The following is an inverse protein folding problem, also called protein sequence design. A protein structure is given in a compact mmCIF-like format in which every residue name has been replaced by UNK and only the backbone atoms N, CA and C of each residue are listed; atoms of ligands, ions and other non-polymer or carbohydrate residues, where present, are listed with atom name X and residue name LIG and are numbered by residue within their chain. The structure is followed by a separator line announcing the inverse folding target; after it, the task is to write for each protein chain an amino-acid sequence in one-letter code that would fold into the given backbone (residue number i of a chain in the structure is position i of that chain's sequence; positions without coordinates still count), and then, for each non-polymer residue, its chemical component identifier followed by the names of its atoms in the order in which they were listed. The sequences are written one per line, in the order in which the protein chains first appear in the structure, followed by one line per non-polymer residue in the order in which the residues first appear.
data_IF_074914501024
#
_entry.id   IF_074914501024
#
_cell.length_a   1.000
_cell.length_b   1.000
_cell.length_c   1.000
_cell.angle_alpha   90.00
_cell.angle_beta   90.00
_cell.angle_gamma   90.00
#
_symmetry.space_group_name_H-M   'P 1'
#
loop_
_entity.id
_entity.type
_entity.pdbx_description
1 polymer ?
#
# COMPACT_ATOMS: atom_id res chain seq x y z
N UNK A 1 7.18 19.45 69.99
CA UNK A 1 5.97 19.78 69.29
C UNK A 1 6.41 21.10 68.68
N UNK A 2 7.33 20.63 67.31
CA UNK A 2 7.79 21.79 66.35
C UNK A 2 7.51 21.26 65.04
N UNK A 3 7.06 21.60 64.36
CA UNK A 3 6.92 21.41 62.54
C UNK A 3 8.29 21.31 62.09
N UNK A 4 8.57 20.99 60.86
CA UNK A 4 9.73 20.90 59.81
C UNK A 4 8.97 21.03 58.48
N UNK A 5 8.67 21.94 57.74
CA UNK A 5 8.33 21.98 56.65
C UNK A 5 10.18 21.56 55.89
N UNK A 6 10.03 21.17 54.99
CA UNK A 6 11.36 21.15 53.88
C UNK A 6 10.60 21.86 52.46
N UNK A 7 11.24 23.41 52.40
CA UNK A 7 11.66 24.06 51.20
C UNK A 7 12.18 22.90 50.24
N UNK A 8 12.19 22.81 49.22
CA UNK A 8 13.17 23.03 48.05
C UNK A 8 12.31 23.60 47.16
N UNK A 9 13.01 25.03 47.10
CA UNK A 9 13.13 26.07 46.05
C UNK A 9 13.30 26.12 44.39
N UNK A 10 12.73 26.15 43.62
CA UNK A 10 13.11 26.48 42.07
C UNK A 10 14.62 26.39 41.73
N UNK A 11 14.71 25.71 40.31
CA UNK A 11 15.03 25.79 39.19
C UNK A 11 14.41 26.31 37.84
N UNK A 12 14.45 27.22 37.47
CA UNK A 12 14.04 27.52 36.57
C UNK A 12 14.50 26.33 34.87
N UNK A 13 13.87 25.73 34.35
CA UNK A 13 14.27 25.17 33.18
C UNK A 13 14.48 25.94 31.75
N UNK A 14 15.57 26.83 31.86
CA UNK A 14 15.89 27.36 30.49
C UNK A 14 15.94 26.46 29.70
N UNK A 15 15.36 26.49 28.48
CA UNK A 15 15.43 25.36 27.39
C UNK A 15 14.65 25.27 26.21
N UNK A 16 13.35 26.03 26.24
CA UNK A 16 12.86 25.73 25.30
C UNK A 16 13.50 26.92 24.20
N UNK A 17 13.99 26.21 23.18
CA UNK A 17 14.57 27.25 22.02
C UNK A 17 15.51 26.33 21.31
N UNK A 18 15.40 24.65 20.82
CA UNK A 18 15.81 24.07 19.78
C UNK A 18 15.14 23.94 18.67
N UNK A 19 14.93 24.70 17.59
CA UNK A 19 14.06 24.17 16.28
C UNK A 19 14.97 23.26 16.09
N UNK A 20 14.14 21.76 16.02
CA UNK A 20 14.80 20.86 15.29
C UNK A 20 14.72 21.08 14.00
N UNK A 21 16.31 21.36 13.28
CA UNK A 21 16.09 21.29 11.76
C UNK A 21 16.09 20.24 10.64
N UNK A 22 15.28 20.18 10.00
CA UNK A 22 14.16 19.20 9.14
C UNK A 22 15.06 18.67 8.02
N UNK A 23 15.63 17.67 8.20
CA UNK A 23 16.57 17.16 7.13
C UNK A 23 16.50 17.68 5.40
N UNK A 24 17.93 18.55 5.55
CA UNK A 24 17.68 19.19 3.95
C UNK A 24 17.75 18.46 2.88
N UNK A 25 17.61 17.02 3.02
CA UNK A 25 16.99 16.49 1.70
C UNK A 25 15.34 16.59 1.72
N UNK A 26 14.64 16.62 2.52
CA UNK A 26 13.33 16.51 2.62
C UNK A 26 12.51 17.67 1.65
N UNK A 27 13.73 18.81 2.14
CA UNK A 27 12.94 20.43 1.84
C UNK A 27 12.77 21.22 0.83
N UNK A 28 14.13 20.42 -0.02
CA UNK A 28 13.55 20.75 -1.83
C UNK A 28 12.62 19.82 -2.84
N UNK A 29 12.38 18.71 -2.60
CA UNK A 29 10.92 17.72 -2.86
C UNK A 29 9.51 19.02 -2.82
N UNK A 30 9.21 19.82 -1.96
CA UNK A 30 8.29 20.31 -1.87
C UNK A 30 8.16 21.62 -2.05
N UNK A 31 9.16 22.20 -3.10
CA UNK A 31 8.53 23.06 -4.20
C UNK A 31 8.14 23.30 -5.43
N UNK A 32 7.87 21.44 -5.89
CA UNK A 32 6.80 21.15 -6.83
C UNK A 32 5.72 20.92 -6.89
N UNK A 33 4.95 20.72 -5.49
CA UNK A 33 3.55 20.61 -5.77
C UNK A 33 2.76 21.82 -6.52
N UNK A 34 2.80 22.19 -7.76
CA UNK A 34 2.28 23.24 -7.96
C UNK A 34 1.10 24.11 -7.89
N UNK A 35 0.95 24.89 -7.39
CA UNK A 35 -0.31 26.00 -7.62
C UNK A 35 -1.88 26.26 -8.00
N UNK A 36 -1.87 24.51 -8.64
CA UNK A 36 -2.99 24.50 -9.71
C UNK A 36 -3.22 23.44 -9.42
N UNK A 37 -3.01 22.60 -8.37
CA UNK A 37 -4.43 21.17 -7.69
C UNK A 37 -5.05 21.77 -6.48
N UNK A 38 -6.49 21.21 -6.51
CA UNK A 38 -7.38 21.76 -5.53
C UNK A 38 -7.26 21.14 -4.23
N UNK A 39 -7.67 21.97 -3.50
CA UNK A 39 -7.38 21.00 -2.24
C UNK A 39 -8.33 20.27 -1.97
N UNK A 40 -8.20 19.22 -0.74
CA UNK A 40 -8.74 17.99 -1.10
C UNK A 40 -9.00 18.18 1.21
N UNK A 41 -10.71 17.95 1.05
CA UNK A 41 -11.78 17.86 2.25
C UNK A 41 -11.22 16.63 2.89
N UNK A 42 -10.89 16.13 3.61
CA UNK A 42 -10.52 14.57 4.32
C UNK A 42 -11.15 14.43 5.78
N UNK A 43 -12.34 13.43 5.40
CA UNK A 43 -13.01 13.30 7.01
C UNK A 43 -12.46 12.49 7.79
N UNK A 44 -12.34 12.95 9.06
CA UNK A 44 -11.15 12.32 9.92
C UNK A 44 -12.41 11.72 11.07
N UNK A 45 -12.72 10.36 10.66
CA UNK A 45 -13.15 9.68 11.58
C UNK A 45 -12.38 8.80 12.21
N UNK A 46 -12.71 9.06 13.92
CA UNK A 46 -11.83 8.53 14.92
C UNK A 46 -12.55 7.92 16.44
N UNK A 47 -12.14 7.79 17.06
CA UNK A 47 -12.74 7.51 18.87
C UNK A 47 -11.98 8.85 19.01
N UNK A 48 -12.96 9.68 19.13
CA UNK A 48 -12.59 10.85 19.87
C UNK A 48 -12.30 11.71 18.83
N UNK A 49 -12.69 13.53 19.32
CA UNK A 49 -11.88 14.20 18.35
C UNK A 49 -10.54 14.68 17.94
N UNK A 50 -9.86 14.52 18.85
CA UNK A 50 -8.04 14.30 18.75
C UNK A 50 -7.57 12.83 19.16
N UNK A 51 -6.60 12.41 18.05
CA UNK A 51 -6.05 11.15 18.56
C UNK A 51 -5.06 11.66 19.07
N UNK A 52 -5.15 11.08 20.49
CA UNK A 52 -3.67 11.79 21.46
C UNK A 52 -2.51 10.91 20.89
N UNK A 53 -1.23 11.87 20.89
CA UNK A 53 -0.17 10.98 20.51
C UNK A 53 0.23 11.57 19.06
N UNK A 54 -0.83 11.11 18.53
CA UNK A 54 -0.42 10.90 16.16
C UNK A 54 -1.08 11.52 15.52
N UNK A 55 -2.32 12.87 16.18
CA UNK A 55 -2.81 13.63 15.23
C UNK A 55 -1.58 14.45 14.43
N UNK A 56 -0.93 15.15 15.05
CA UNK A 56 0.24 15.76 14.64
C UNK A 56 0.77 15.21 12.94
N UNK A 57 1.26 13.75 13.39
CA UNK A 57 1.56 12.92 12.20
C UNK A 57 0.41 12.94 11.34
N UNK A 58 -0.85 12.75 11.60
CA UNK A 58 -1.80 12.56 10.70
C UNK A 58 -1.86 14.13 9.81
N UNK A 59 -2.12 15.30 10.67
CA UNK A 59 -1.74 16.37 10.00
C UNK A 59 -0.83 16.98 9.28
N UNK A 60 0.15 16.46 9.40
CA UNK A 60 1.68 16.62 8.62
C UNK A 60 1.33 15.63 7.24
N UNK A 61 0.93 14.21 7.45
CA UNK A 61 0.99 13.52 5.90
C UNK A 61 -0.04 14.04 5.05
N UNK A 62 -1.59 14.47 5.84
CA UNK A 62 -2.46 15.40 4.99
C UNK A 62 -1.68 16.80 4.52
N UNK A 63 -1.00 17.39 5.07
CA UNK A 63 -0.74 18.87 4.51
C UNK A 63 0.40 18.36 3.69
N UNK A 64 1.47 17.64 3.28
CA UNK A 64 2.07 17.13 2.23
C UNK A 64 1.62 16.85 1.09
N UNK A 65 0.25 16.34 1.14
CA UNK A 65 -0.54 16.05 0.04
C UNK A 65 -1.73 16.73 -0.58
N UNK A 66 -1.51 18.01 0.34
CA UNK A 66 -2.61 19.38 -0.52
C UNK A 66 -4.11 18.81 0.28
N UNK A 67 -4.36 18.50 1.37
CA UNK A 67 -5.34 17.90 1.94
C UNK A 67 -5.30 18.64 3.44
N UNK A 68 -6.83 19.24 4.13
CA UNK A 68 -7.08 19.60 4.94
C UNK A 68 -7.98 18.48 5.75
N UNK A 69 -7.61 17.87 6.95
CA UNK A 69 -8.22 17.39 7.76
C UNK A 69 -9.81 17.91 8.40
N UNK A 70 -11.21 17.65 8.31
CA UNK A 70 -12.23 18.11 8.87
C UNK A 70 -12.35 17.19 9.48
N UNK A 71 -13.65 17.04 10.17
CA UNK A 71 -14.57 16.82 11.51
C UNK A 71 -15.91 16.80 11.31
N UNK A 72 -16.61 16.29 10.83
CA UNK A 72 -17.78 16.23 10.65
C UNK A 72 -18.51 16.27 11.90
N UNK A 73 -19.76 17.29 11.71
CA UNK A 73 -20.30 17.81 12.21
C UNK A 73 -21.75 16.82 12.93
N UNK A 74 -22.30 16.56 14.33
CA UNK A 74 -23.40 15.61 14.34
C UNK A 74 -24.29 16.25 15.03
N UNK A 75 -25.71 15.84 15.29
CA UNK A 75 -26.64 15.94 15.77
C UNK A 75 -26.61 14.56 17.09
N UNK A 76 -27.57 15.20 18.14
CA UNK A 76 -27.56 14.40 19.46
C UNK A 76 -28.19 13.00 19.20
N UNK A 77 -29.14 13.49 18.40
CA UNK A 77 -30.44 12.23 17.94
C UNK A 77 -29.96 11.42 17.35
N UNK A 78 -28.69 11.51 16.31
CA UNK A 78 -28.11 11.01 15.62
C UNK A 78 -27.19 9.86 15.92
N UNK A 79 -26.46 10.42 17.35
CA UNK A 79 -25.92 9.31 18.52
C UNK A 79 -26.71 8.96 19.02
N UNK A 80 -27.81 9.08 19.34
CA UNK A 80 -28.82 7.92 20.35
C UNK A 80 -29.15 6.61 19.14
N UNK A 81 -30.03 7.22 17.95
CA UNK A 81 -30.06 6.04 16.83
C UNK A 81 -28.99 5.19 16.09
N UNK A 82 -28.13 5.33 15.96
CA UNK A 82 -26.88 5.17 15.45
C UNK A 82 -26.59 3.71 15.38
N UNK A 83 -27.07 2.86 16.68
CA UNK A 83 -26.56 1.58 16.34
C UNK A 83 -28.21 0.71 16.46
N UNK A 84 -29.12 1.18 16.03
CA UNK A 84 -29.77 0.63 15.34
C UNK A 84 -29.72 0.69 13.85
N UNK A 85 -29.72 1.78 13.06
CA UNK A 85 -28.91 1.71 11.66
C UNK A 85 -28.07 1.38 11.03
N UNK A 86 -26.91 0.83 12.21
CA UNK A 86 -25.72 0.31 12.02
C UNK A 86 -25.89 -1.50 12.07
N UNK A 87 -27.00 -1.89 13.28
CA UNK A 87 -27.31 -2.96 13.49
C UNK A 87 -26.47 -3.54 14.67
N UNK A 88 -25.85 -2.45 14.96
CA UNK A 88 -23.43 -2.63 16.21
C UNK A 88 -24.72 -2.08 17.51
N UNK A 89 -24.16 -2.64 18.19
CA UNK A 89 -24.24 -2.04 19.61
C UNK A 89 -22.47 -1.63 20.11
N UNK A 90 -22.65 -0.80 20.87
CA UNK A 90 -20.87 -0.18 21.14
C UNK A 90 -21.16 0.33 22.67
N UNK A 91 -20.59 -0.08 23.71
CA UNK A 91 -20.28 0.49 24.54
C UNK A 91 -19.69 1.75 24.83
N UNK A 92 -18.46 1.70 23.77
CA UNK A 92 -17.72 3.42 23.69
C UNK A 92 -18.72 4.57 23.07
N UNK A 93 -19.08 5.66 23.91
CA UNK A 93 -19.76 6.63 23.33
C UNK A 93 -19.06 7.37 22.49
N UNK A 94 -17.33 7.37 22.69
CA UNK A 94 -16.43 7.89 21.14
C UNK A 94 -16.79 7.29 19.83
N UNK A 95 -17.29 5.97 20.02
CA UNK A 95 -17.32 4.97 18.81
C UNK A 95 -18.63 5.16 18.48
N UNK A 96 -19.36 5.51 18.94
CA UNK A 96 -21.06 5.69 18.46
C UNK A 96 -20.69 6.66 17.77
N UNK A 97 -20.04 8.49 18.40
CA UNK A 97 -19.80 9.37 17.97
C UNK A 97 -19.48 9.35 16.33
N UNK A 98 -18.48 8.73 16.52
CA UNK A 98 -17.28 8.31 15.08
C UNK A 98 -18.79 7.41 13.83
N UNK A 99 -19.44 6.36 14.58
CA UNK A 99 -20.49 6.30 13.86
C UNK A 99 -21.34 7.04 13.35
N UNK A 100 -22.05 8.00 14.14
CA UNK A 100 -23.23 9.45 14.16
C UNK A 100 -22.15 9.75 13.11
N UNK A 101 -20.81 10.29 12.89
CA UNK A 101 -20.09 11.10 11.79
C UNK A 101 -19.77 10.75 10.25
N UNK A 102 -20.18 9.15 10.57
CA UNK A 102 -19.70 8.53 9.10
C UNK A 102 -21.30 8.73 8.67
N UNK A 103 -22.44 8.83 9.29
CA UNK A 103 -24.15 9.08 8.99
C UNK A 103 -24.21 10.67 8.50
N UNK A 104 -23.57 11.57 9.06
CA UNK A 104 -23.52 12.68 8.80
C UNK A 104 -22.87 13.09 7.48
N UNK A 105 -22.00 12.82 7.22
CA UNK A 105 -21.60 12.30 5.76
C UNK A 105 -22.51 12.10 4.48
N UNK A 106 -22.83 10.59 5.15
CA UNK A 106 -23.90 9.48 3.79
C UNK A 106 -25.23 10.23 3.68
N UNK A 107 -25.96 11.19 4.51
CA UNK A 107 -26.88 12.02 4.69
C UNK A 107 -26.28 13.11 3.95
N UNK A 108 -25.23 13.50 3.33
CA UNK A 108 -24.84 14.45 3.01
C UNK A 108 -24.82 16.44 3.87
N UNK A 109 -24.98 15.70 4.90
CA UNK A 109 -25.00 17.28 5.79
C UNK A 109 -23.70 17.87 5.96
N UNK A 110 -22.31 17.15 5.53
CA UNK A 110 -21.29 17.44 5.78
C UNK A 110 -20.90 16.73 4.81
N UNK A 111 -20.01 18.11 3.24
CA UNK A 111 -19.89 17.44 2.30
C UNK A 111 -18.25 17.42 2.05
N UNK A 112 -17.14 16.36 2.01
CA UNK A 112 -16.14 15.97 2.10
C UNK A 112 -15.41 15.25 0.61
N UNK A 113 -14.36 15.14 -0.13
CA UNK A 113 -14.09 14.68 -1.03
C UNK A 113 -13.78 12.98 -1.14
N UNK A 114 -13.26 12.86 0.57
CA UNK A 114 -12.07 11.70 1.29
C UNK A 114 -12.69 11.43 2.36
N UNK A 115 -12.53 10.00 3.31
CA UNK A 115 -12.86 9.52 4.45
C UNK A 115 -11.37 9.06 4.83
N UNK A 116 -10.67 9.23 6.33
CA UNK A 116 -9.79 8.83 6.77
C UNK A 116 -10.70 8.12 7.98
N UNK A 117 -10.21 6.51 7.98
CA UNK A 117 -11.13 5.92 9.51
C UNK A 117 -9.91 5.54 10.43
N UNK A 118 -9.79 6.06 10.83
CA UNK A 118 -8.64 5.68 12.61
C UNK A 118 -8.92 5.27 13.88
N UNK A 119 -8.54 4.05 14.04
CA UNK A 119 -8.60 3.57 15.11
C UNK A 119 -7.43 2.70 16.02
N UNK A 120 -7.21 3.15 17.14
CA UNK A 120 -6.13 2.09 17.94
C UNK A 120 -5.98 0.67 17.65
N UNK A 121 -5.24 -0.11 17.55
CA UNK A 121 -5.10 -1.50 16.87
C UNK A 121 -5.55 -2.53 18.06
N UNK A 122 -5.27 -1.66 19.59
CA UNK A 122 -5.47 -2.91 20.35
C UNK A 122 -7.08 -2.86 21.33
N UNK A 123 -8.11 -2.25 20.32
CA UNK A 123 -9.40 -2.19 20.98
C UNK A 123 -10.46 -2.86 20.20
N UNK A 124 -10.72 -4.06 20.76
CA UNK A 124 -11.21 -4.91 19.16
C UNK A 124 -12.87 -4.17 18.98
N UNK A 125 -13.48 -3.69 20.27
CA UNK A 125 -14.54 -3.12 19.48
C UNK A 125 -14.63 -1.76 18.12
N UNK A 126 -13.53 -1.48 18.57
CA UNK A 126 -12.87 -0.01 17.73
C UNK A 126 -12.90 -0.61 16.20
N UNK A 127 -12.07 -2.04 16.26
CA UNK A 127 -11.48 -2.69 15.00
C UNK A 127 -13.36 -3.02 14.30
N UNK A 128 -14.08 -3.54 15.21
CA UNK A 128 -15.34 -3.94 14.63
C UNK A 128 -15.90 -2.78 13.75
N UNK A 129 -16.05 -1.55 14.77
CA UNK A 129 -17.06 -0.29 14.65
C UNK A 129 -15.84 0.37 13.46
N UNK A 130 -14.40 0.43 13.30
CA UNK A 130 -14.13 0.76 12.13
C UNK A 130 -14.44 0.27 10.81
N UNK A 131 -13.97 -0.83 10.72
CA UNK A 131 -14.89 -2.29 9.28
C UNK A 131 -16.42 -1.48 9.42
N UNK A 132 -17.30 -1.53 10.18
CA UNK A 132 -18.24 -1.21 9.96
C UNK A 132 -18.73 0.22 9.41
N UNK A 133 -17.95 1.52 9.87
CA UNK A 133 -18.10 2.98 9.79
C UNK A 133 -17.81 2.66 7.87
N UNK A 134 -16.45 2.02 7.57
CA UNK A 134 -15.77 2.21 6.56
C UNK A 134 -16.89 1.42 5.37
N UNK A 135 -17.36 0.32 5.63
CA UNK A 135 -18.15 -0.35 5.05
C UNK A 135 -19.52 0.55 4.51
N UNK A 136 -20.23 1.49 5.71
CA UNK A 136 -21.78 1.98 5.46
C UNK A 136 -21.49 2.89 4.45
N UNK A 137 -19.89 4.16 4.43
CA UNK A 137 -19.40 4.70 3.45
C UNK A 137 -19.59 4.26 2.31
N UNK A 138 -18.67 3.27 2.12
CA UNK A 138 -18.43 3.01 1.14
C UNK A 138 -19.66 2.01 0.28
N UNK A 139 -20.26 2.04 0.54
CA UNK A 139 -21.98 0.80 0.34
C UNK A 139 -23.46 2.49 -0.35
N UNK A 140 -22.82 3.04 0.58
CA UNK A 140 -23.94 3.94 0.72
C UNK A 140 -23.15 5.58 -0.60
N UNK A 141 -22.22 5.18 -0.45
CA UNK A 141 -21.68 6.52 -1.13
C UNK A 141 -19.94 6.15 -2.20
N UNK A 142 -19.79 7.21 -3.32
CA UNK A 142 -18.67 6.97 -4.16
C UNK A 142 -17.38 8.09 -3.50
N UNK A 143 -17.37 7.93 -2.53
CA UNK A 143 -16.48 8.77 -1.51
C UNK A 143 -14.79 8.13 -1.34
N UNK A 144 -13.80 8.15 -1.89
CA UNK A 144 -12.71 7.03 -1.26
C UNK A 144 -12.65 7.22 -0.17
N UNK A 145 -12.61 5.78 0.93
CA UNK A 145 -12.43 5.55 2.51
C UNK A 145 -10.74 4.51 2.64
N UNK A 146 -9.85 5.24 3.02
CA UNK A 146 -9.11 4.80 3.76
C UNK A 146 -9.34 4.54 5.33
N UNK A 147 -9.08 3.16 5.45
CA UNK A 147 -9.08 2.47 7.14
C UNK A 147 -7.55 2.65 7.81
N UNK A 148 -7.31 2.92 8.71
CA UNK A 148 -5.87 2.82 9.33
C UNK A 148 -6.19 2.16 11.02
N UNK A 149 -5.23 1.23 10.97
CA UNK A 149 -5.30 0.63 12.74
C UNK A 149 -3.98 1.34 13.31
N UNK A 150 -3.88 2.48 13.69
CA UNK A 150 -3.01 2.75 14.53
C UNK A 150 -2.05 1.60 15.34
N UNK A 151 -0.47 1.82 15.15
CA UNK A 151 0.48 1.64 16.74
C UNK A 151 1.12 2.88 17.03
N UNK A 152 1.05 2.63 18.70
CA UNK A 152 2.21 3.55 19.37
C UNK A 152 3.42 4.64 18.82
N UNK A 153 3.79 4.05 17.62
CA UNK A 153 5.01 4.73 16.94
C UNK A 153 4.78 5.09 15.31
N UNK A 154 3.62 5.46 15.03
CA UNK A 154 2.99 6.12 13.73
C UNK A 154 3.73 7.22 13.47
N UNK A 155 4.24 7.12 12.10
CA UNK A 155 4.69 8.83 12.04
C UNK A 155 4.09 8.95 9.97
N UNK A 156 4.30 10.52 9.75
CA UNK A 156 3.53 10.54 9.16
C UNK A 156 4.08 10.31 7.35
N UNK A 157 5.83 9.40 7.31
CA UNK A 157 6.43 9.16 6.72
C UNK A 157 5.33 7.56 6.21
N UNK A 158 4.90 7.26 7.73
CA UNK A 158 4.34 5.74 7.47
C UNK A 158 2.75 6.23 6.94
N UNK A 159 2.24 6.82 6.95
CA UNK A 159 0.90 7.73 6.61
C UNK A 159 0.78 7.95 5.05
N UNK A 160 1.90 8.95 4.86
CA UNK A 160 1.94 9.52 3.28
C UNK A 160 1.63 8.90 2.36
N UNK A 161 2.05 7.63 2.06
CA UNK A 161 1.20 6.89 0.72
C UNK A 161 -0.49 6.79 1.14
N UNK A 162 -0.54 6.32 2.28
CA UNK A 162 -1.96 6.71 1.95
C UNK A 162 -2.80 7.36 1.94
N UNK A 163 -2.49 8.85 2.33
CA UNK A 163 -2.78 10.13 2.37
C UNK A 163 -2.91 10.39 0.90
N UNK A 164 -1.67 9.89 0.39
CA UNK A 164 -1.16 10.19 -1.37
C UNK A 164 -2.48 9.51 -2.08
N UNK A 165 -2.51 8.14 -2.16
CA UNK A 165 -3.27 7.38 -2.51
C UNK A 165 -4.92 7.59 -2.30
N UNK A 166 -5.35 8.05 -1.09
CA UNK A 166 -6.63 8.71 -1.06
C UNK A 166 -7.38 10.48 -1.38
N UNK A 167 -6.00 10.78 -1.53
CA UNK A 167 -6.37 12.27 -2.28
C UNK A 167 -6.39 12.13 -3.54
N UNK A 168 -5.42 11.31 -4.25
CA UNK A 168 -5.30 10.57 -6.15
C UNK A 168 -6.61 10.61 -6.14
N UNK A 169 -7.31 9.24 -5.20
CA UNK A 169 -8.44 8.61 -5.39
C UNK A 169 -9.57 9.51 -5.44
N UNK A 170 -9.76 10.40 -4.73
CA UNK A 170 -10.34 12.07 -4.67
C UNK A 170 -10.51 12.94 -5.90
N UNK A 171 -9.06 13.09 -6.58
CA UNK A 171 -8.95 14.16 -7.31
C UNK A 171 -8.65 14.04 -8.74
N UNK A 172 -8.23 12.68 -9.16
CA UNK A 172 -7.67 12.33 -10.16
C UNK A 172 -8.05 11.32 -10.93
N UNK A 173 -9.94 11.34 -10.51
CA UNK A 173 -10.71 10.14 -11.24
C UNK A 173 -10.45 10.02 -12.57
N UNK A 174 -10.52 11.22 -13.47
CA UNK A 174 -10.46 11.19 -15.16
C UNK A 174 -9.00 10.72 -15.62
N UNK A 175 -7.93 10.67 -15.06
CA UNK A 175 -6.67 9.79 -15.01
C UNK A 175 -6.88 8.61 -14.70
N UNK A 176 -7.43 8.02 -13.61
CA UNK A 176 -7.71 6.79 -12.80
C UNK A 176 -8.43 5.88 -13.86
N UNK A 177 -9.79 7.12 -14.53
CA UNK A 177 -10.09 6.14 -15.60
C UNK A 177 -9.97 5.69 -17.05
N UNK A 178 -8.81 6.27 -17.09
CA UNK A 178 -8.06 5.41 -18.62
C UNK A 178 -7.59 4.03 -18.25
N UNK A 179 -8.17 3.57 -19.58
CA UNK A 179 -8.35 1.95 -19.90
C UNK A 179 -7.15 1.34 -20.96
N UNK A 180 -6.76 2.51 -21.69
CA UNK A 180 -5.98 2.50 -23.11
C UNK A 180 -4.69 3.46 -22.91
N UNK A 181 -3.50 2.87 -23.25
CA UNK A 181 -2.20 3.54 -23.00
C UNK A 181 -2.37 4.17 -24.87
N UNK A 182 -2.01 5.51 -25.08
CA UNK A 182 -1.98 5.89 -26.41
C UNK A 182 -0.82 6.19 -26.53
N UNK A 183 0.12 6.29 -27.57
CA UNK A 183 1.47 7.14 -27.99
C UNK A 183 2.30 6.15 -27.43
N UNK A 184 3.56 6.81 -26.90
CA UNK A 184 5.12 5.95 -26.98
C UNK A 184 4.86 6.46 -25.79
N UNK A 185 5.21 6.09 -24.59
CA UNK A 185 5.43 6.56 -23.29
C UNK A 185 5.97 5.12 -22.77
N UNK A 186 6.81 5.96 -20.97
CA UNK A 186 7.41 5.07 -20.81
C UNK A 186 7.30 4.87 -19.24
N UNK A 187 7.29 3.99 -18.47
CA UNK A 187 6.87 3.62 -17.25
C UNK A 187 8.29 3.26 -16.12
N UNK A 188 8.40 3.77 -15.03
CA UNK A 188 9.42 3.25 -14.44
C UNK A 188 9.05 3.27 -13.13
N UNK A 189 9.37 1.96 -12.33
CA UNK A 189 8.90 1.75 -10.81
C UNK A 189 10.19 1.00 -10.15
N UNK A 190 10.55 2.30 -9.36
CA UNK A 190 11.92 1.81 -8.56
C UNK A 190 11.25 1.80 -6.91
N UNK A 191 11.20 0.14 -7.11
CA UNK A 191 10.98 -0.39 -6.11
C UNK A 191 12.27 -0.45 -4.93
N UNK A 192 12.08 -1.01 -3.80
CA UNK A 192 12.94 -1.39 -2.75
C UNK A 192 13.64 -2.99 -2.80
N UNK A 193 13.81 -3.46 -3.52
CA UNK A 193 14.90 -4.79 -3.76
C UNK A 193 15.15 -4.26 -5.07
N UNK A 194 13.98 -4.41 -6.56
CA UNK A 194 14.08 -4.13 -7.93
C UNK A 194 13.85 -3.10 -8.24
N UNK A 195 13.90 -2.22 -9.33
CA UNK A 195 13.92 -1.54 -10.68
C UNK A 195 13.56 -2.07 -11.57
N UNK A 196 12.58 -1.36 -11.85
CA UNK A 196 11.83 -1.80 -13.52
C UNK A 196 11.19 -0.80 -14.37
N UNK A 197 11.38 -0.79 -16.10
CA UNK A 197 10.85 0.31 -16.77
C UNK A 197 10.45 -1.00 -17.74
N UNK A 198 9.21 -0.06 -18.51
CA UNK A 198 8.72 -0.29 -19.51
C UNK A 198 8.34 0.66 -20.33
N UNK A 199 8.82 0.81 -21.92
CA UNK A 199 8.43 1.36 -22.99
C UNK A 199 7.10 0.59 -23.85
N UNK A 200 5.92 1.59 -23.77
CA UNK A 200 4.95 1.09 -24.77
C UNK A 200 4.51 1.86 -25.55
N UNK A 201 3.84 1.54 -26.69
CA UNK A 201 3.60 1.94 -27.76
C UNK A 201 2.17 1.35 -28.48
N UNK A 202 1.00 2.03 -28.25
CA UNK A 202 -0.37 1.77 -28.01
C UNK A 202 -1.00 0.20 -27.44
N UNK A 203 -1.13 0.60 -26.27
CA UNK A 203 -1.35 -0.75 -25.52
C UNK A 203 -0.26 -1.94 -25.73
N UNK A 204 0.48 -1.61 -26.28
CA UNK A 204 1.42 -2.99 -26.43
C UNK A 204 3.19 -2.52 -25.48
N UNK A 205 3.20 -3.45 -24.75
CA UNK A 205 4.95 -2.98 -24.11
C UNK A 205 5.90 -3.75 -25.33
N UNK A 206 6.60 -2.82 -25.89
CA UNK A 206 8.12 -2.95 -26.82
C UNK A 206 9.17 -3.08 -26.05
N UNK A 207 9.40 -2.54 -24.56
CA UNK A 207 10.71 -2.76 -24.15
C UNK A 207 10.52 -3.14 -22.68
N UNK A 208 11.34 -3.86 -21.81
CA UNK A 208 11.42 -4.02 -20.64
C UNK A 208 12.81 -3.79 -20.15
N UNK A 209 13.10 -3.35 -18.72
CA UNK A 209 14.53 -3.85 -18.19
C UNK A 209 13.47 -3.91 -16.72
N UNK A 210 14.39 -4.76 -16.10
CA UNK A 210 14.56 -5.44 -15.15
C UNK A 210 15.79 -5.27 -14.23
N UNK A 211 15.99 -4.71 -13.22
CA UNK A 211 17.70 -4.89 -12.27
C UNK A 211 17.41 -4.66 -10.69
N UNK A 212 18.35 -5.11 -9.86
CA UNK A 212 18.68 -4.98 -8.48
C UNK A 212 18.45 -3.07 -8.46
N UNK A 213 17.49 -3.00 -7.41
CA UNK A 213 17.43 -1.63 -6.53
C UNK A 213 18.86 -1.62 -6.06
N UNK A 214 19.66 -0.65 -6.33
CA UNK A 214 21.29 -0.70 -5.51
C UNK A 214 21.49 0.91 -5.01
N UNK A 215 21.47 1.72 -5.91
CA UNK A 215 21.50 2.83 -5.91
C UNK A 215 20.34 3.24 -6.89
N UNK A 216 19.43 4.19 -6.24
CA UNK A 216 18.43 3.90 -6.73
C UNK A 216 17.99 5.01 -8.29
N UNK A 217 19.16 6.26 -8.48
CA UNK A 217 19.04 6.69 -10.03
C UNK A 217 19.65 5.71 -10.98
N UNK A 218 21.03 5.69 -10.72
CA UNK A 218 21.58 4.47 -11.44
C UNK A 218 20.62 3.31 -12.29
N UNK A 219 20.17 2.78 -10.79
CA UNK A 219 19.53 1.39 -11.36
C UNK A 219 18.39 1.78 -11.98
N UNK A 220 17.65 2.83 -11.83
CA UNK A 220 16.07 3.37 -12.97
C UNK A 220 16.97 3.77 -14.32
N UNK A 221 18.21 4.87 -14.51
CA UNK A 221 19.22 4.81 -15.59
C UNK A 221 19.06 3.68 -16.38
N UNK A 222 20.09 2.59 -15.86
CA UNK A 222 20.12 1.05 -16.28
C UNK A 222 18.91 0.47 -16.92
N UNK A 223 17.78 0.48 -15.96
CA UNK A 223 16.31 -0.47 -16.61
C UNK A 223 15.43 0.24 -17.41
N UNK A 224 15.82 1.80 -17.27
CA UNK A 224 15.25 2.59 -18.51
C UNK A 224 15.95 2.41 -20.13
N UNK A 225 17.42 1.99 -19.95
CA UNK A 225 18.35 2.20 -21.08
C UNK A 225 18.12 0.77 -21.63
N UNK A 226 17.53 0.02 -20.91
CA UNK A 226 17.56 -1.60 -21.50
C UNK A 226 16.77 -1.60 -22.20
N UNK A 227 15.16 -0.58 -21.33
CA UNK A 227 13.93 -0.96 -22.20
C UNK A 227 13.92 -0.44 -22.99
N UNK A 228 14.34 0.96 -23.29
CA UNK A 228 14.10 1.96 -24.71
C UNK A 228 15.59 0.96 -25.55
N UNK A 229 16.73 0.19 -25.32
CA UNK A 229 17.43 -0.57 -25.89
C UNK A 229 16.30 -1.64 -26.87
N UNK A 230 16.01 -2.32 -26.06
CA UNK A 230 14.77 -3.47 -26.48
C UNK A 230 13.54 -2.82 -28.07
N UNK A 231 12.97 -1.69 -27.16
CA UNK A 231 12.01 -1.30 -27.77
C UNK A 231 13.10 -0.17 -28.93
N UNK A 232 14.19 -0.42 -29.46
CA UNK A 232 14.60 0.28 -30.78
C UNK A 232 14.38 1.85 -30.80
N UNK A 233 13.98 2.50 -29.41
CA UNK A 233 13.84 4.23 -29.23
C UNK A 233 14.85 4.63 -28.67
N UNK A 234 14.55 5.66 -28.70
CA UNK A 234 15.69 7.04 -27.78
C UNK A 234 14.90 8.10 -26.47
N UNK A 235 15.62 8.64 -25.80
CA UNK A 235 15.13 9.19 -24.97
C UNK A 235 14.17 10.26 -25.18
N UNK A 236 14.00 11.21 -26.30
CA UNK A 236 13.76 11.73 -27.04
C UNK A 236 12.28 11.39 -27.89
N UNK A 237 11.88 10.40 -28.45
CA UNK A 237 11.09 9.35 -28.89
C UNK A 237 10.17 9.47 -27.55
N UNK A 238 10.57 9.48 -26.22
CA UNK A 238 9.22 9.05 -25.20
C UNK A 238 8.38 10.31 -24.94
N UNK A 239 6.95 9.95 -25.33
CA UNK A 239 6.11 11.28 -25.38
C UNK A 239 5.55 11.70 -23.89
N UNK A 240 5.84 10.76 -22.97
CA UNK A 240 5.38 11.24 -21.53
C UNK A 240 6.09 9.59 -20.15
N UNK A 241 6.56 9.82 -19.37
CA UNK A 241 7.11 9.33 -18.64
C UNK A 241 6.41 9.22 -17.22
N UNK A 242 6.35 8.28 -16.52
CA UNK A 242 5.91 7.71 -15.58
C UNK A 242 6.47 7.47 -14.25
N UNK A 243 6.78 7.55 -12.98
CA UNK A 243 7.47 7.29 -11.86
C UNK A 243 6.61 6.40 -10.95
N UNK A 244 6.87 5.33 -10.42
CA UNK A 244 6.44 5.20 -9.59
C UNK A 244 7.12 4.64 -8.30
N UNK A 245 6.98 3.67 -7.12
CA UNK A 245 7.13 3.03 -6.19
C UNK A 245 8.14 3.97 -5.21
N UNK A 246 9.14 3.16 -4.41
CA UNK A 246 9.89 4.04 -3.36
C UNK A 246 10.34 5.01 -3.88
N UNK A 247 11.08 4.88 -4.47
CA UNK A 247 11.90 5.76 -5.44
C UNK A 247 11.64 6.97 -6.31
N UNK A 248 10.41 7.22 -6.42
CA UNK A 248 9.27 7.90 -7.42
C UNK A 248 10.06 8.86 -7.57
N UNK A 249 9.80 10.08 -6.66
CA UNK A 249 9.99 11.05 -6.32
C UNK A 249 11.54 11.70 -6.94
N UNK A 250 12.53 10.98 -6.57
CA UNK A 250 13.93 11.09 -6.50
C UNK A 250 14.29 10.76 -8.12
N UNK A 251 13.83 9.56 -8.69
CA UNK A 251 14.22 9.09 -10.29
C UNK A 251 13.19 10.41 -11.22
N UNK A 252 12.00 10.55 -10.47
CA UNK A 252 11.26 11.73 -11.55
C UNK A 252 11.88 12.90 -11.37
N UNK A 253 12.26 13.74 -10.15
CA UNK A 253 12.74 14.54 -10.00
C UNK A 253 13.90 15.00 -11.54
N UNK A 254 14.74 13.75 -11.19
CA UNK A 254 16.13 13.41 -12.35
C UNK A 254 15.44 13.17 -13.44
N UNK A 255 14.57 12.07 -13.76
CA UNK A 255 14.33 12.81 -15.04
C UNK A 255 13.49 12.91 -15.84
N UNK A 256 12.86 13.74 -15.31
CA UNK A 256 11.60 14.98 -15.11
C UNK A 256 10.46 14.51 -15.97
N UNK A 257 10.22 13.17 -15.23
CA UNK A 257 8.84 12.51 -15.20
C UNK A 257 7.62 13.03 -15.28
N UNK A 258 6.42 12.86 -16.32
CA UNK A 258 5.15 14.18 -16.23
C UNK A 258 4.26 13.55 -15.23
N UNK A 259 4.59 12.12 -14.62
CA UNK A 259 3.47 11.79 -13.76
C UNK A 259 4.60 11.37 -12.30
N UNK A 260 4.87 11.77 -11.24
CA UNK A 260 4.88 11.00 -9.99
C UNK A 260 4.30 10.27 -9.14
N UNK A 261 4.05 9.13 -9.60
CA UNK A 261 1.99 8.70 -8.69
C UNK A 261 2.48 7.28 -7.71
N UNK A 262 2.09 7.52 -6.39
CA UNK A 262 2.64 6.49 -5.99
C UNK A 262 1.73 5.26 -6.19
N UNK A 263 2.52 4.06 -5.59
CA UNK A 263 2.36 2.64 -6.06
C UNK A 263 1.04 1.97 -5.48
N UNK A 264 0.40 2.05 -4.67
CA UNK A 264 -1.31 1.17 -4.94
C UNK A 264 -2.07 1.83 -5.93
N UNK A 265 -2.30 3.03 -6.22
CA UNK A 265 -2.76 3.01 -7.49
C UNK A 265 -2.30 2.65 -8.84
N UNK A 266 -1.10 3.10 -8.94
CA UNK A 266 -0.40 2.48 -10.23
C UNK A 266 -0.32 0.99 -10.60
N UNK A 267 0.04 0.59 -9.29
CA UNK A 267 -0.33 -1.14 -9.22
C UNK A 267 -1.75 -1.59 -9.48
N UNK A 268 -2.78 -1.31 -8.58
CA UNK A 268 -3.67 -1.49 -8.70
C UNK A 268 -4.50 -1.28 -10.57
N UNK A 269 -3.76 -0.28 -10.83
CA UNK A 269 -3.98 0.14 -12.70
C UNK A 269 -3.27 -0.61 -13.64
N UNK A 270 -1.77 -1.11 -13.33
CA UNK A 270 -1.01 -2.30 -13.80
C UNK A 270 -1.98 -3.71 -13.70
N UNK A 271 -2.15 -3.83 -12.65
CA UNK A 271 -2.44 -5.33 -12.27
C UNK A 271 -3.95 -6.03 -13.23
N UNK A 272 -4.88 -4.91 -13.09
CA UNK A 272 -5.94 -5.01 -13.77
C UNK A 272 -5.94 -4.78 -15.29
N UNK A 273 -4.96 -3.82 -15.91
CA UNK A 273 -4.77 -3.91 -17.27
C UNK A 273 -3.72 -4.97 -17.77
N UNK A 274 -2.85 -5.58 -17.04
CA UNK A 274 -2.49 -6.68 -17.56
C UNK A 274 -3.18 -7.90 -17.34
N UNK A 275 -4.14 -7.77 -16.73
CA UNK A 275 -5.00 -9.16 -16.65
C UNK A 275 -6.71 -9.25 -17.23
N UNK A 276 -6.73 -8.01 -18.24
CA UNK A 276 -7.97 -7.82 -18.80
C UNK A 276 -9.47 -7.99 -17.92
N UNK A 277 -8.89 -7.12 -16.71
CA UNK A 277 -9.79 -6.70 -15.65
C UNK A 277 -10.38 -5.42 -15.57
N UNK A 278 -9.93 -4.86 -16.23
CA UNK A 278 -10.23 -2.90 -15.87
C UNK A 278 -11.62 -2.98 -15.51
N UNK A 279 -12.99 -3.62 -15.79
CA UNK A 279 -14.43 -3.47 -15.30
C UNK A 279 -14.54 -4.14 -14.59
N UNK A 280 -15.46 -3.60 -14.12
CA UNK A 280 -15.86 -4.55 -12.56
C UNK A 280 -14.94 -4.46 -10.97
N UNK A 281 -15.62 -5.85 -10.23
CA UNK A 281 -14.49 -5.51 -9.11
C UNK A 281 -13.65 -6.75 -8.94
N UNK A 282 -12.38 -6.29 -8.44
CA UNK A 282 -11.21 -7.37 -8.83
C UNK A 282 -10.50 -6.93 -6.74
N UNK A 283 -9.73 -8.51 -6.71
CA UNK A 283 -8.95 -7.87 -5.76
C UNK A 283 -7.24 -7.99 -5.93
N UNK A 284 -6.42 -7.14 -5.95
CA UNK A 284 -5.12 -7.09 -6.30
C UNK A 284 -4.31 -7.57 -5.02
N UNK A 285 -3.25 -8.54 -5.14
CA UNK A 285 -2.46 -9.17 -4.09
C UNK A 285 -0.73 -8.75 -4.54
N UNK A 286 -0.14 -7.73 -4.56
CA UNK A 286 1.06 -7.19 -4.93
C UNK A 286 2.29 -7.84 -3.15
N UNK A 287 2.55 -9.03 -3.87
CA UNK A 287 3.65 -9.40 -2.67
C UNK A 287 4.82 -9.04 -3.59
N UNK A 288 5.77 -7.87 -2.73
CA UNK A 288 7.24 -7.48 -2.83
C UNK A 288 8.02 -7.88 -2.54
N UNK A 289 9.46 -6.96 -2.72
CA UNK A 289 10.24 -7.77 -1.97
C UNK A 289 10.66 -7.55 -0.40
N UNK A 290 10.08 -6.57 -0.08
CA UNK A 290 9.81 -6.20 1.62
C UNK A 290 8.71 -6.18 2.07
N UNK A 291 7.64 -5.16 1.54
CA UNK A 291 6.20 -5.26 2.05
C UNK A 291 5.63 -5.96 0.66
N UNK A 292 4.18 -6.09 1.22
CA UNK A 292 2.94 -6.35 0.57
C UNK A 292 2.14 -6.04 1.03
N UNK A 293 0.57 -6.30 -0.11
CA UNK A 293 -0.80 -5.35 -0.25
C UNK A 293 -1.83 -6.42 -0.44
N UNK A 294 -2.96 -5.89 -0.20
CA UNK A 294 -3.79 -6.26 -0.59
C UNK A 294 -4.77 -5.20 -0.78
N UNK A 295 -5.62 -5.07 -2.11
CA UNK A 295 -6.12 -3.98 -2.63
C UNK A 295 -7.09 -4.53 -3.30
N UNK A 296 -8.28 -3.81 -3.39
CA UNK A 296 -9.74 -3.86 -3.24
C UNK A 296 -9.44 -2.87 -4.90
N UNK A 297 -10.79 -3.21 -5.76
CA UNK A 297 -10.55 -2.36 -7.08
C UNK A 297 -11.87 -2.92 -7.87
N UNK A 298 -12.39 -1.73 -8.18
CA UNK A 298 -13.39 -1.26 -9.07
C UNK A 298 -13.11 -0.56 -9.84
N UNK A 299 -13.36 -1.32 -11.02
CA UNK A 299 -13.57 -0.73 -12.45
C UNK A 299 -11.89 0.65 -12.95
N UNK A 300 -10.78 -0.31 -12.15
CA UNK A 300 -9.26 -0.16 -11.99
C UNK A 300 -9.29 1.16 -11.07
N UNK A 301 -9.93 1.54 -10.25
CA UNK A 301 -9.74 2.35 -9.32
C UNK A 301 -9.97 1.42 -8.01
N UNK A 302 -8.33 2.04 -6.96
CA UNK A 302 -8.37 1.21 -5.94
C UNK A 302 -9.28 1.98 -5.16
N UNK A 303 -9.97 0.82 -4.15
CA UNK A 303 -10.82 0.91 -3.11
C UNK A 303 -10.22 1.13 -2.14
N UNK A 304 -10.32 0.14 -0.94
CA UNK A 304 -9.56 -0.43 0.21
C UNK A 304 -8.62 -1.21 0.05
N UNK A 305 -7.67 -0.37 1.17
CA UNK A 305 -6.58 -1.39 0.59
C UNK A 305 -5.12 -1.42 2.12
N UNK A 306 -4.58 -2.50 2.38
CA UNK A 306 -3.87 -2.85 3.73
C UNK A 306 -2.43 -2.61 2.37
N UNK A 307 -1.52 -2.24 4.10
CA UNK A 307 -0.02 -2.28 3.96
C UNK A 307 0.73 -2.96 4.41
N UNK A 308 1.21 -4.20 4.56
CA UNK A 308 1.76 -5.15 5.58
C UNK A 308 3.83 -4.66 5.17
N UNK A 309 4.15 -5.50 5.46
CA UNK A 309 5.75 -5.67 5.76
C UNK A 309 6.37 -4.97 7.05
N UNK A 310 5.96 -4.51 7.57
CA UNK A 310 6.64 -4.10 8.28
C UNK A 310 7.76 -5.06 8.94
N UNK A 311 7.36 -6.48 9.45
CA UNK A 311 8.07 -7.53 9.13
C UNK A 311 8.45 -8.46 8.07
N UNK A 312 9.79 -8.60 7.43
CA UNK A 312 9.87 -9.04 6.17
C UNK A 312 9.63 -10.40 6.21
N UNK A 313 8.63 -11.34 7.14
CA UNK A 313 8.24 -12.66 6.99
C UNK A 313 7.26 -13.43 5.97
N UNK A 314 6.47 -11.85 5.50
CA UNK A 314 5.49 -12.13 4.38
C UNK A 314 5.71 -11.60 2.89
N UNK A 315 7.20 -11.71 2.82
CA UNK A 315 8.08 -10.96 2.11
C UNK A 315 8.81 -11.92 0.92
N UNK A 316 8.88 -11.29 -0.40
CA UNK A 316 9.68 -11.69 -0.98
C UNK A 316 11.49 -11.99 -0.32
N UNK A 317 11.85 -11.42 0.78
CA UNK A 317 12.62 -11.32 1.40
C UNK A 317 13.49 -13.22 2.13
N UNK A 318 12.07 -12.86 2.80
CA UNK A 318 11.97 -14.40 2.65
C UNK A 318 12.14 -15.69 2.15
N UNK A 319 11.61 -15.55 0.86
CA UNK A 319 11.76 -16.67 -0.16
C UNK A 319 13.30 -16.56 -0.92
N UNK A 320 13.74 -15.65 -0.97
CA UNK A 320 15.02 -14.94 -1.18
C UNK A 320 15.46 -16.03 -0.12
N UNK A 321 15.52 -16.10 0.92
CA UNK A 321 16.03 -16.60 2.53
C UNK A 321 16.28 -17.99 1.92
N UNK A 322 15.15 -18.28 1.93
CA UNK A 322 14.76 -19.92 1.88
C UNK A 322 15.14 -20.70 0.68
N UNK A 323 15.28 -20.30 -0.58
CA UNK A 323 15.83 -20.34 -1.82
C UNK A 323 17.66 -20.91 -1.34
N UNK A 324 18.21 -19.78 -0.92
CA UNK A 324 19.52 -19.48 -0.41
C UNK A 324 20.04 -21.11 0.37
N UNK A 325 18.64 -20.98 1.65
CA UNK A 325 19.13 -21.96 2.67
C UNK A 325 18.94 -23.56 1.73
N UNK A 326 18.38 -23.56 0.78
CA UNK A 326 18.03 -24.52 0.01
C UNK A 326 19.23 -25.33 -0.83
N UNK A 327 19.97 -24.16 -1.05
CA UNK A 327 21.10 -24.43 -2.33
C UNK A 327 20.53 -24.19 -3.73
N UNK A 328 19.35 -23.52 -4.02
CA UNK A 328 18.57 -23.39 -5.22
C UNK A 328 18.38 -21.58 -5.32
N UNK A 329 18.44 -21.54 -6.89
CA UNK A 329 17.99 -20.09 -7.34
C UNK A 329 16.67 -19.88 -6.92
N UNK A 330 16.27 -18.81 -6.69
CA UNK A 330 14.82 -17.48 -6.47
C UNK A 330 13.95 -18.41 -7.65
N UNK A 331 14.36 -18.49 -8.80
CA UNK A 331 13.51 -19.25 -10.07
C UNK A 331 13.49 -20.77 -10.14
N UNK A 332 14.09 -20.90 -8.99
CA UNK A 332 13.63 -22.57 -9.03
C UNK A 332 12.94 -22.98 -7.88
N UNK A 333 12.80 -21.82 -6.88
CA UNK A 333 12.02 -22.22 -5.60
C UNK A 333 10.54 -22.55 -5.84
N UNK A 334 10.07 -21.97 -7.16
CA UNK A 334 8.49 -22.51 -7.29
C UNK A 334 8.03 -23.78 -7.88
N UNK A 335 9.13 -24.42 -8.81
CA UNK A 335 8.92 -25.69 -9.07
C UNK A 335 9.10 -26.59 -8.02
N UNK A 336 10.06 -26.11 -7.21
CA UNK A 336 10.47 -27.48 -6.24
C UNK A 336 9.63 -27.50 -5.09
N UNK A 337 8.33 -26.00 -4.92
CA UNK A 337 7.54 -26.07 -3.79
C UNK A 337 6.30 -26.75 -4.42
N UNK A 338 6.04 -27.03 -5.90
CA UNK A 338 4.89 -27.74 -6.27
C UNK A 338 5.00 -29.23 -6.01
N UNK A 339 6.40 -29.65 -5.42
CA UNK A 339 6.70 -30.87 -5.70
C UNK A 339 6.50 -31.56 -3.73
N UNK A 340 6.73 -30.63 -2.97
CA UNK A 340 6.19 -30.96 -1.54
C UNK A 340 4.79 -30.57 -1.56
N UNK A 341 4.80 -31.12 0.25
CA UNK A 341 3.69 -30.89 0.81
C UNK A 341 4.04 -29.66 2.41
N UNK A 342 3.18 -28.77 2.39
CA UNK A 342 3.52 -27.57 3.33
C UNK A 342 3.19 -28.21 4.66
N UNK A 343 2.11 -29.06 4.72
CA UNK A 343 2.15 -29.52 6.03
C UNK A 343 2.63 -31.01 6.48
N UNK A 344 3.86 -30.79 5.90
CA UNK A 344 4.81 -31.91 6.42
C UNK A 344 5.63 -30.93 7.23
N UNK A 345 5.69 -29.88 7.43
CA UNK A 345 6.28 -28.65 7.93
C UNK A 345 5.76 -27.61 8.71
N UNK A 346 6.56 -27.95 9.80
CA UNK A 346 5.41 -26.88 10.60
C UNK A 346 5.86 -25.41 11.09
N UNK A 347 5.92 -24.43 10.23
CA UNK A 347 6.48 -23.17 10.43
C UNK A 347 6.09 -22.00 11.83
N UNK A 348 7.04 -21.29 11.86
CA UNK A 348 6.44 -20.50 12.71
C UNK A 348 7.66 -18.70 11.88
N UNK A 349 6.12 -18.28 11.56
CA UNK A 349 6.78 -17.53 10.24
C UNK A 349 6.49 -16.32 10.38
N UNK A 350 5.82 -15.66 11.37
CA UNK A 350 5.45 -14.19 11.49
C UNK A 350 6.63 -13.25 11.98
N UNK A 351 8.18 -13.84 12.33
CA UNK A 351 9.04 -13.23 12.38
C UNK A 351 9.99 -13.98 10.65
N UNK A 352 10.88 -13.26 10.47
CA UNK A 352 11.61 -13.87 8.94
C UNK A 352 13.02 -14.50 9.55
N UNK A 353 12.99 -14.39 11.28
CA UNK A 353 14.34 -15.38 11.40
C UNK A 353 13.43 -16.27 12.39
N UNK A 354 12.77 -16.24 12.94
CA UNK A 354 11.86 -18.01 13.28
C UNK A 354 11.41 -18.27 11.91
N UNK A 355 11.06 -17.99 11.20
CA UNK A 355 10.91 -18.69 10.11
C UNK A 355 11.71 -19.69 9.48
N UNK A 356 13.28 -18.54 9.56
CA UNK A 356 14.60 -19.74 8.59
C UNK A 356 14.50 -20.18 9.92
N UNK A 357 15.18 -20.11 11.14
CA UNK A 357 15.13 -21.02 12.14
C UNK A 357 14.27 -22.22 11.94
N UNK A 358 12.86 -22.53 11.72
CA UNK A 358 11.65 -23.80 11.71
C UNK A 358 12.63 -24.25 10.39
N UNK A 359 12.64 -23.43 9.28
CA UNK A 359 13.17 -24.04 8.09
C UNK A 359 14.57 -24.87 8.09
N UNK A 360 15.82 -24.70 9.15
CA UNK A 360 16.45 -25.20 9.42
C UNK A 360 16.11 -26.50 10.34
N UNK A 361 15.66 -26.43 11.83
CA UNK A 361 14.99 -27.32 12.21
C UNK A 361 14.26 -28.77 11.68
N UNK A 362 13.58 -28.34 10.48
CA UNK A 362 12.38 -29.24 9.85
C UNK A 362 13.60 -29.80 8.58
N UNK A 363 14.83 -29.47 8.02
CA UNK A 363 16.00 -30.15 7.69
C UNK A 363 16.45 -30.79 7.71
N UNK A 364 16.88 -30.46 9.74
CA UNK A 364 17.78 -31.00 10.32
C UNK A 364 16.80 -32.78 10.89
N UNK A 365 15.47 -32.46 10.92
CA UNK A 365 14.46 -33.75 11.35
C UNK A 365 14.40 -34.31 10.41
N UNK A 366 14.97 -34.06 9.09
CA UNK A 366 14.66 -35.28 7.97
C UNK A 366 13.44 -34.49 6.75
N UNK A 367 13.00 -33.34 6.78
CA UNK A 367 11.90 -32.82 6.12
C UNK A 367 13.03 -32.66 4.44
N UNK A 368 12.18 -33.11 3.61
CA UNK A 368 12.53 -32.73 1.94
C UNK A 368 13.02 -31.26 1.62
N UNK A 369 13.50 -31.32 1.26
CA UNK A 369 13.60 -29.94 0.46
C UNK A 369 12.47 -29.07 -0.49
N UNK A 370 11.95 -30.13 -0.78
CA UNK A 370 10.02 -29.87 -1.77
C UNK A 370 9.20 -29.70 -0.55
N UNK A 371 9.05 -30.26 0.32
CA UNK A 371 8.03 -29.61 1.74
C UNK A 371 8.35 -28.49 2.23
N UNK A 372 9.72 -28.52 2.47
CA UNK A 372 10.36 -27.21 3.27
C UNK A 372 10.06 -26.03 2.05
N UNK A 373 10.52 -25.91 0.69
CA UNK A 373 9.98 -25.05 -0.14
C UNK A 373 8.10 -24.36 -0.15
N UNK A 374 7.45 -25.68 0.02
CA UNK A 374 6.36 -25.85 0.07
C UNK A 374 5.55 -24.78 0.87
N UNK A 375 6.06 -25.16 2.41
CA UNK A 375 6.12 -24.46 3.57
C UNK A 375 6.39 -23.20 3.71
N UNK A 376 7.44 -22.87 3.17
CA UNK A 376 7.77 -21.66 2.90
C UNK A 376 6.57 -20.91 2.25
N UNK A 377 6.58 -21.19 0.91
CA UNK A 377 5.31 -20.11 0.27
C UNK A 377 4.20 -20.38 0.88
N UNK A 378 3.74 -21.96 1.77
CA UNK A 378 1.97 -21.34 2.19
C UNK A 378 2.49 -20.89 3.31
N UNK A 379 3.17 -20.20 4.00
CA UNK A 379 3.74 -19.62 5.66
C UNK A 379 3.54 -17.87 5.07
N UNK A 380 4.04 -17.60 3.64
CA UNK A 380 4.13 -16.26 2.86
C UNK A 380 2.45 -16.00 2.68
N UNK A 381 1.94 -16.64 2.44
CA UNK A 381 0.51 -16.80 1.82
C UNK A 381 -0.25 -16.72 3.52
N UNK A 382 0.19 -17.62 4.57
CA UNK A 382 -1.09 -17.63 5.73
C UNK A 382 -0.84 -16.31 6.46
N UNK A 383 0.57 -15.56 6.19
CA UNK A 383 0.70 -14.41 7.48
C UNK A 383 -0.33 -13.08 6.38
N UNK A 384 -0.27 -13.47 4.73
CA UNK A 384 -1.00 -12.41 3.76
C UNK A 384 -2.74 -12.47 4.66
N UNK A 385 -3.01 -13.64 4.78
CA UNK A 385 -4.80 -14.02 4.72
C UNK A 385 -4.91 -13.55 6.03
N UNK A 386 -4.34 -13.70 7.30
CA UNK A 386 -4.33 -13.59 8.84
C UNK A 386 -3.73 -11.43 8.64
N UNK A 387 -3.04 -10.80 8.66
CA UNK A 387 -2.59 -10.04 8.72
C UNK A 387 -3.41 -8.67 7.86
N UNK A 388 -3.79 -9.06 6.31
CA UNK A 388 -4.28 -8.14 5.67
C UNK A 388 -5.63 -8.81 5.11
N UNK A 389 -5.67 -9.53 5.01
CA UNK A 389 -7.14 -9.99 4.13
C UNK A 389 -8.56 -10.08 5.03
N UNK A 390 -8.17 -10.03 6.21
CA UNK A 390 -9.19 -9.39 7.23
C UNK A 390 -9.97 -7.88 7.13
N UNK A 391 -9.24 -7.43 6.34
CA UNK A 391 -9.05 -5.78 6.75
C UNK A 391 -9.43 -5.17 5.08
N UNK A 392 -9.91 -6.43 3.97
CA UNK A 392 -9.54 -6.13 3.03
C UNK A 392 -10.73 -6.96 2.30
N UNK A 393 -12.16 -6.82 1.52
CA UNK A 393 -12.90 -7.48 1.31
C UNK A 393 -12.59 -7.90 0.05
N UNK A 394 -12.07 -9.41 0.10
CA UNK A 394 -11.80 -10.13 -1.41
C UNK A 394 -12.75 -10.41 -1.97
N UNK A 395 -12.65 -10.12 -3.64
CA UNK A 395 -13.15 -10.29 -4.66
C UNK A 395 -12.77 -10.68 -5.74
N UNK A 396 -13.58 -11.74 -6.47
CA UNK A 396 -13.40 -12.55 -7.20
C UNK A 396 -12.86 -11.27 -8.64
N UNK A 397 -12.22 -11.22 -9.39
CA UNK A 397 -11.31 -12.43 -9.77
C UNK A 397 -9.84 -11.79 -8.55
N UNK A 398 -9.00 -12.89 -7.59
CA UNK A 398 -7.96 -12.36 -7.18
C UNK A 398 -6.66 -12.59 -7.88
N UNK A 399 -6.03 -11.22 -8.54
CA UNK A 399 -5.29 -10.95 -8.97
C UNK A 399 -3.81 -10.95 -8.28
N UNK A 400 -2.33 -11.43 -8.62
CA UNK A 400 -1.55 -11.80 -7.87
C UNK A 400 -0.50 -11.55 -8.89
N UNK A 401 0.36 -10.56 -8.33
CA UNK A 401 1.39 -9.47 -8.58
C UNK A 401 2.49 -9.11 -8.21
N UNK A 402 3.50 -8.32 -8.87
CA UNK A 402 5.38 -8.54 -8.50
C UNK A 402 5.82 -9.64 -8.43
N UNK A 403 7.37 -9.32 -7.89
CA UNK A 403 8.36 -10.22 -8.54
C UNK A 403 8.02 -11.98 -7.79
N UNK A 404 7.23 -11.79 -6.85
CA UNK A 404 7.58 -13.08 -5.77
C UNK A 404 6.00 -14.11 -6.43
N UNK A 405 4.85 -12.87 -7.38
CA UNK A 405 3.99 -14.10 -8.43
C UNK A 405 4.90 -14.95 -9.67
N UNK A 406 5.72 -15.06 -9.48
CA UNK A 406 6.56 -15.67 -10.28
C UNK A 406 7.34 -17.02 -10.17
N UNK A 407 7.17 -16.80 -8.42
CA UNK A 407 7.36 -18.36 -7.78
C UNK A 407 6.20 -19.12 -7.43
N UNK A 408 5.77 -20.17 -8.10
CA UNK A 408 4.64 -20.87 -8.74
C UNK A 408 3.84 -21.11 -7.45
N UNK A 409 4.97 -21.99 -6.89
CA UNK A 409 4.51 -22.37 -5.47
C UNK A 409 3.40 -21.27 -4.42
N UNK A 410 4.24 -19.94 -4.92
CA UNK A 410 2.92 -18.60 -3.86
C UNK A 410 1.43 -18.84 -4.15
N UNK A 411 1.56 -18.59 -5.33
CA UNK A 411 0.16 -18.27 -6.24
C UNK A 411 -0.26 -19.54 -6.03
N UNK A 412 0.16 -20.92 -6.03
CA UNK A 412 -1.01 -22.05 -5.78
C UNK A 412 -1.03 -22.01 -4.32
N UNK A 413 -0.45 -21.43 -3.40
CA UNK A 413 -0.64 -21.58 -1.64
C UNK A 413 -1.67 -20.58 -1.66
N UNK A 414 -1.53 -19.54 -2.08
CA UNK A 414 -2.33 -18.58 -1.94
C UNK A 414 -4.31 -19.10 -2.59
N UNK A 415 -4.15 -20.23 -3.67
CA UNK A 415 -5.32 -20.89 -4.29
C UNK A 415 -5.90 -21.46 -3.35
N UNK A 416 -4.86 -22.16 -2.72
CA UNK A 416 -5.16 -23.14 -1.97
C UNK A 416 -5.90 -22.94 -0.22
N UNK A 417 -5.81 -21.70 0.22
CA UNK A 417 -5.89 -21.25 1.10
C UNK A 417 -7.02 -20.16 1.13
N UNK A 418 -6.80 -19.38 -0.06
CA UNK A 418 -8.36 -18.82 0.14
C UNK A 418 -8.95 -19.66 -0.66
N UNK A 419 -9.09 -20.89 -1.41
CA UNK A 419 -10.29 -21.85 -1.82
C UNK A 419 -10.73 -20.88 -3.16
N UNK A 420 -10.03 -19.71 -3.96
CA UNK A 420 -10.45 -19.31 -5.28
C UNK A 420 -9.09 -19.31 -5.99
N UNK A 421 -9.76 -19.08 -7.40
CA UNK A 421 -8.76 -18.97 -8.43
C UNK A 421 -7.60 -17.71 -8.50
N UNK A 422 -6.37 -17.96 -8.77
CA UNK A 422 -5.27 -16.91 -8.50
C UNK A 422 -4.81 -16.80 -10.10
N UNK A 423 -5.27 -15.22 -10.44
CA UNK A 423 -4.52 -14.70 -11.43
C UNK A 423 -3.70 -14.30 -11.82
N UNK A 424 -2.09 -14.84 -12.48
CA UNK A 424 -0.96 -14.33 -12.11
C UNK A 424 -0.75 -13.63 -14.01
N UNK A 425 -0.94 -12.53 -14.31
CA UNK A 425 -0.95 -11.55 -15.57
C UNK A 425 0.44 -11.70 -16.09
N UNK A 426 0.45 -11.88 -17.64
CA UNK A 426 2.06 -12.05 -18.32
C UNK A 426 2.64 -10.50 -17.78
N UNK A 427 3.80 -10.40 -17.56
CA UNK A 427 4.55 -9.76 -16.97
C UNK A 427 3.77 -9.07 -15.68
N UNK A 428 3.54 -9.77 -15.02
CA UNK A 428 3.04 -9.83 -13.34
C UNK A 428 4.11 -8.81 -12.79
N UNK A 429 5.52 -8.57 -12.81
CA UNK A 429 6.79 -8.01 -12.49
C UNK A 429 6.80 -6.94 -12.61
N UNK A 430 5.77 -6.33 -13.56
CA UNK A 430 6.12 -5.08 -14.15
C UNK A 430 4.70 -4.00 -13.94
N UNK A 431 3.86 -4.47 -13.45
CA UNK A 431 2.62 -3.91 -13.13
C UNK A 431 3.10 -2.57 -12.73
N UNK A 432 4.11 -2.06 -11.69
CA UNK A 432 4.23 -0.71 -11.55
C UNK A 432 4.33 0.31 -12.65
N UNK A 433 5.37 -0.34 -13.25
CA UNK A 433 6.17 0.10 -14.87
C UNK A 433 4.44 0.39 -15.56
N UNK A 434 4.01 -0.43 -15.49
CA UNK A 434 3.25 -0.81 -16.82
C UNK A 434 2.04 0.55 -16.29
N UNK A 435 1.73 0.38 -15.51
CA UNK A 435 0.54 1.28 -14.77
C UNK A 435 1.29 2.67 -14.88
N UNK A 436 2.59 2.87 -14.56
CA UNK A 436 3.18 4.88 -15.16
C UNK A 436 2.89 4.97 -15.82
N UNK A 437 3.49 4.48 -17.29
CA UNK A 437 3.20 3.92 -18.74
C UNK A 437 1.85 4.59 -18.99
N UNK A 438 0.84 3.93 -18.72
CA UNK A 438 -0.84 3.73 -18.75
C UNK A 438 -1.62 5.60 -18.25
N UNK A 439 -0.74 5.38 -17.07
CA UNK A 439 -1.36 6.88 -16.65
C UNK A 439 -0.90 8.05 -17.46
N UNK A 440 0.56 7.82 -17.15
CA UNK A 440 1.09 8.89 -18.23
C UNK A 440 0.68 8.87 -19.28
N UNK A 441 0.05 8.22 -20.01
CA UNK A 441 0.26 8.53 -21.46
C UNK A 441 -1.52 9.81 -21.83
N UNK A 442 -1.84 10.13 -20.27
CA UNK A 442 -2.65 10.98 -20.33
C UNK A 442 -2.12 12.29 -19.99
N UNK A 443 -1.12 12.69 -20.48
CA UNK A 443 -0.47 13.85 -20.45
C UNK A 443 0.54 14.21 -21.96
N UNK A 444 0.63 13.53 -22.64
CA UNK A 444 0.70 13.13 -23.88
C UNK A 444 0.03 14.36 -24.51
N UNK A 445 0.79 15.89 -25.30
CA UNK A 445 -0.02 17.06 -25.71
C UNK A 445 -0.10 18.06 -24.42
N UNK A 446 0.47 17.90 -23.25
CA UNK A 446 0.01 19.04 -22.60
C UNK A 446 1.64 20.24 -22.47
#
# INVERSE_FOLDING_TARGET
MSEQNDNISGTSCAGCGEEKEIDPGIGHVLKKITATENLVKVAQLSCGAEYSGIQDEIDSAAKQVNAIMVYPEVDITDIESIEEEFGLKVASPDLRLMMARAKSIVTGKVHVDAVFVATCFRCAEAAIVRSEVRRYIHDKTGIPVISYSFTERTTAATLLTRMEALTTTARRKSLLAREKQTGLTAGIDSGSTTTKAVVMKDNKIIGKGWVPTIKVIESAEEAFNNAMKEAGVTRSDIQALGTTGYGRFLVGEHMKADLMQEEITVNSKGAVYLADKQKGVATVLDIGGMDNKAISVTDGIPGMFTMGGICAGASGRFLEMTSKRLGVSITELGALALKGKASNVKMNSYCIVFGIQSLVNSLAGGSTPEDVAAAACHSVAEQLFEQQLQEVDVKEPVIMVGGTSLIEGLPKAVEELLKVKVIVPPNAQYIGAVGAALLASGFINK
#
